data_IF_801573367348
#
_entry.id   IF_801573367348
#
_cell.length_a   1.000
_cell.length_b   1.000
_cell.length_c   1.000
_cell.angle_alpha   90.00
_cell.angle_beta   90.00
_cell.angle_gamma   90.00
#
_symmetry.space_group_name_H-M   'P 1'
#
loop_
_entity.id
_entity.type
_entity.pdbx_description
1 polymer ?
#
# COMPACT_ATOMS: atom_id res chain seq x y z
N UNK A 1 46.00 -82.84 22.32
CA UNK A 1 46.12 -83.11 23.43
C UNK A 1 47.24 -81.42 23.78
N UNK A 2 47.03 -80.42 23.89
CA UNK A 2 47.45 -79.21 24.53
C UNK A 2 49.27 -78.78 23.95
N UNK A 3 49.56 -77.52 23.59
CA UNK A 3 49.32 -75.89 23.95
C UNK A 3 49.55 -74.94 23.04
N UNK A 4 48.84 -73.93 22.42
CA UNK A 4 48.40 -72.74 22.83
C UNK A 4 50.34 -72.02 23.55
N UNK A 5 50.68 -71.17 22.32
CA UNK A 5 51.69 -70.02 22.30
C UNK A 5 51.28 -68.87 21.78
N UNK A 6 50.21 -68.20 22.67
CA UNK A 6 50.08 -66.98 22.53
C UNK A 6 51.05 -65.90 22.85
N UNK A 7 51.71 -65.07 22.41
CA UNK A 7 52.79 -64.18 22.91
C UNK A 7 52.66 -62.96 21.66
N UNK A 8 51.69 -61.63 21.82
CA UNK A 8 51.74 -60.45 21.53
C UNK A 8 52.21 -59.32 20.35
N UNK A 9 50.89 -59.31 19.86
CA UNK A 9 51.02 -58.53 18.74
C UNK A 9 51.00 -56.73 19.29
N UNK A 10 51.52 -55.81 19.26
CA UNK A 10 51.13 -54.59 19.54
C UNK A 10 49.84 -54.12 19.23
N UNK A 11 48.97 -53.71 19.99
CA UNK A 11 47.78 -52.76 19.32
C UNK A 11 47.94 -51.77 18.34
N UNK A 12 46.84 -52.13 16.98
CA UNK A 12 47.05 -51.02 16.03
C UNK A 12 46.92 -49.66 16.69
N UNK A 13 48.36 -48.87 15.88
CA UNK A 13 48.19 -47.43 16.29
C UNK A 13 46.71 -46.73 15.89
N UNK A 14 46.20 -45.89 16.94
CA UNK A 14 44.97 -45.24 16.35
C UNK A 14 45.09 -44.54 15.56
N UNK A 15 46.41 -43.84 14.49
CA UNK A 15 46.69 -43.23 13.27
C UNK A 15 46.42 -43.57 12.10
N UNK A 16 45.99 -44.81 11.72
CA UNK A 16 45.76 -45.43 10.51
C UNK A 16 44.52 -45.17 10.09
N UNK A 17 43.47 -44.54 10.57
CA UNK A 17 41.94 -44.34 10.10
C UNK A 17 41.83 -42.57 9.64
N UNK A 18 42.40 -42.10 9.95
CA UNK A 18 41.80 -41.13 9.58
C UNK A 18 42.91 -40.37 7.80
N UNK A 19 43.50 -40.93 7.47
CA UNK A 19 44.26 -41.11 5.89
C UNK A 19 43.26 -41.07 5.17
N UNK A 20 42.12 -41.89 4.91
CA UNK A 20 41.25 -41.91 4.28
C UNK A 20 39.93 -41.34 3.85
N UNK A 21 39.93 -39.98 4.59
CA UNK A 21 38.90 -39.02 4.38
C UNK A 21 39.18 -38.17 2.65
N UNK A 22 38.38 -38.34 1.72
CA UNK A 22 39.20 -37.75 0.40
C UNK A 22 38.80 -36.02 0.86
N UNK A 23 39.72 -35.87 -0.01
CA UNK A 23 40.14 -34.41 0.46
C UNK A 23 39.15 -33.32 0.07
N UNK A 24 38.47 -32.37 0.43
CA UNK A 24 37.24 -31.79 0.09
C UNK A 24 38.23 -30.84 -1.35
N UNK A 25 37.77 -31.65 -2.22
CA UNK A 25 38.26 -31.08 -3.81
C UNK A 25 38.21 -29.50 -4.44
N UNK A 26 38.76 -29.11 -4.19
CA UNK A 26 38.58 -27.57 -4.17
C UNK A 26 37.91 -27.11 -5.21
N UNK A 27 38.54 -27.99 -6.45
CA UNK A 27 37.96 -27.46 -7.93
C UNK A 27 36.71 -27.96 -8.08
N UNK A 28 35.46 -28.30 -7.44
CA UNK A 28 34.70 -28.38 -8.01
C UNK A 28 33.58 -27.37 -7.31
N UNK A 29 34.34 -26.31 -6.89
CA UNK A 29 33.43 -24.98 -6.33
C UNK A 29 33.33 -24.51 -7.82
N UNK A 30 34.26 -24.52 -8.35
CA UNK A 30 34.31 -24.00 -10.20
C UNK A 30 33.57 -25.02 -11.01
N UNK A 31 33.17 -25.58 -10.67
CA UNK A 31 32.44 -26.83 -11.58
C UNK A 31 31.43 -26.91 -11.50
N UNK A 32 30.72 -26.68 -9.94
CA UNK A 32 29.05 -26.86 -9.87
C UNK A 32 28.57 -25.32 -10.75
N UNK A 33 27.61 -26.33 -11.77
CA UNK A 33 26.49 -24.82 -12.67
C UNK A 33 26.18 -23.75 -11.81
N UNK A 34 26.27 -23.06 -12.05
CA UNK A 34 25.46 -21.93 -11.35
C UNK A 34 23.65 -22.97 -10.92
N UNK A 35 23.23 -22.98 -9.94
CA UNK A 35 22.23 -23.69 -9.76
C UNK A 35 21.60 -23.46 -10.48
N UNK A 36 20.50 -24.27 -11.05
CA UNK A 36 18.83 -24.31 -11.38
C UNK A 36 18.21 -23.67 -11.13
N UNK A 37 17.53 -22.57 -11.35
CA UNK A 37 16.64 -21.68 -10.58
C UNK A 37 15.58 -22.76 -9.90
N UNK A 38 15.75 -22.61 -8.88
CA UNK A 38 14.96 -23.61 -7.87
C UNK A 38 13.51 -23.25 -8.16
N UNK A 39 12.58 -24.39 -8.66
CA UNK A 39 11.35 -24.17 -8.91
C UNK A 39 10.24 -23.85 -8.01
N UNK A 40 10.16 -22.55 -8.44
CA UNK A 40 8.78 -21.76 -7.69
C UNK A 40 8.12 -22.66 -7.09
N UNK A 41 8.12 -22.32 -5.33
CA UNK A 41 7.10 -23.06 -4.57
C UNK A 41 5.57 -23.23 -5.28
N UNK A 42 4.92 -24.13 -5.47
CA UNK A 42 3.14 -24.34 -5.66
C UNK A 42 2.57 -23.20 -4.96
N UNK A 43 1.93 -22.66 -3.93
CA UNK A 43 1.91 -21.61 -3.01
C UNK A 43 2.25 -20.47 -3.83
N UNK A 44 3.71 -20.30 -4.15
CA UNK A 44 3.77 -18.41 -4.47
C UNK A 44 3.44 -18.68 -6.05
N UNK A 45 3.66 -19.85 -6.89
CA UNK A 45 2.99 -20.04 -8.21
C UNK A 45 1.76 -19.82 -8.22
N UNK A 46 0.70 -20.54 -7.37
CA UNK A 46 -0.52 -19.65 -7.35
C UNK A 46 -1.25 -18.65 -6.42
N UNK A 47 0.03 -17.74 -6.27
CA UNK A 47 -0.49 -16.36 -5.74
C UNK A 47 0.41 -15.75 -6.42
N UNK A 48 1.59 -15.80 -7.50
CA UNK A 48 1.50 -14.83 -8.53
C UNK A 48 0.32 -15.47 -9.24
N UNK A 49 -0.10 -15.99 -9.69
CA UNK A 49 -1.49 -16.69 -10.70
C UNK A 49 -3.01 -15.81 -10.52
N UNK A 50 -2.39 -15.68 -9.09
CA UNK A 50 -3.89 -15.23 -8.74
C UNK A 50 -3.74 -13.60 -8.37
N UNK A 51 -3.07 -12.93 -7.84
CA UNK A 51 -2.55 -11.37 -7.93
C UNK A 51 -2.43 -10.82 -9.61
N UNK A 52 -1.80 -12.05 -10.33
CA UNK A 52 -1.51 -11.35 -12.17
C UNK A 52 -2.93 -11.52 -12.53
N UNK A 53 -3.60 -12.39 -12.75
CA UNK A 53 -5.65 -12.97 -12.89
C UNK A 53 -6.03 -11.61 -12.32
N UNK A 54 -6.30 -10.96 -11.11
CA UNK A 54 -7.07 -9.97 -10.59
C UNK A 54 -6.39 -8.78 -11.16
N UNK A 55 -5.35 -8.44 -10.70
CA UNK A 55 -4.94 -7.00 -11.46
C UNK A 55 -5.33 -7.04 -13.03
N UNK A 56 -5.07 -8.47 -14.00
CA UNK A 56 -5.54 -8.21 -15.27
C UNK A 56 -6.65 -7.95 -15.92
N UNK A 57 -7.68 -8.84 -14.79
CA UNK A 57 -9.32 -8.42 -15.21
C UNK A 57 -9.85 -7.40 -14.06
N UNK A 58 -8.85 -6.55 -13.48
CA UNK A 58 -9.79 -4.93 -12.90
C UNK A 58 -9.48 -4.23 -13.68
N UNK A 59 -7.76 -4.49 -14.73
CA UNK A 59 -7.94 -3.50 -15.65
C UNK A 59 -8.30 -3.44 -16.99
N UNK A 60 -8.47 -4.51 -17.20
CA UNK A 60 -10.08 -4.86 -18.28
C UNK A 60 -10.58 -4.42 -18.05
N UNK A 61 -12.03 -4.40 -16.83
CA UNK A 61 -13.17 -4.35 -16.38
C UNK A 61 -12.68 -2.86 -16.77
N UNK A 62 -11.81 -2.02 -16.23
CA UNK A 62 -11.73 -0.62 -16.44
C UNK A 62 -12.04 -0.24 -17.94
N UNK A 63 -11.02 -0.79 -18.37
CA UNK A 63 -10.90 -0.16 -20.03
C UNK A 63 -12.50 -0.25 -20.41
N UNK A 64 -12.85 -1.60 -20.28
CA UNK A 64 -14.05 -2.12 -20.74
C UNK A 64 -15.13 -0.92 -20.33
N UNK A 65 -15.17 -0.57 -18.75
CA UNK A 65 -15.99 0.74 -18.18
C UNK A 65 -16.05 2.20 -18.97
N UNK A 66 -14.56 2.82 -19.53
CA UNK A 66 -14.62 3.55 -20.12
C UNK A 66 -14.85 3.54 -21.48
N UNK A 67 -14.80 2.95 -22.13
CA UNK A 67 -15.30 2.35 -23.51
C UNK A 67 -16.94 2.38 -23.57
N UNK A 68 -17.45 1.49 -23.10
CA UNK A 68 -18.54 1.58 -22.88
C UNK A 68 -19.38 2.79 -22.20
N UNK A 69 -18.81 3.66 -21.81
CA UNK A 69 -19.07 4.50 -20.76
C UNK A 69 -19.94 4.40 -19.63
N UNK A 70 -19.60 3.40 -19.08
CA UNK A 70 -20.62 2.73 -18.08
C UNK A 70 -19.82 2.82 -16.53
N UNK A 71 -20.24 4.26 -15.88
CA UNK A 71 -19.93 4.57 -14.68
C UNK A 71 -19.47 3.41 -13.80
N UNK A 72 -20.38 2.32 -13.48
CA UNK A 72 -20.04 1.48 -12.60
C UNK A 72 -19.06 0.77 -12.46
N UNK A 73 -18.30 0.48 -13.81
CA UNK A 73 -16.91 -0.20 -14.17
C UNK A 73 -16.19 0.74 -13.22
N UNK A 74 -16.15 2.10 -13.86
CA UNK A 74 -14.87 2.69 -13.35
C UNK A 74 -14.60 3.06 -12.08
N UNK A 75 -15.99 3.20 -11.18
CA UNK A 75 -16.37 3.53 -10.05
C UNK A 75 -17.40 2.59 -9.48
N UNK A 76 -17.27 1.90 -8.33
CA UNK A 76 -17.45 1.34 -7.89
C UNK A 76 -18.56 1.34 -6.95
N UNK A 77 -18.61 2.72 -6.85
CA UNK A 77 -19.67 3.36 -5.74
C UNK A 77 -19.55 4.70 -5.96
N UNK A 78 -20.61 5.65 -5.54
CA UNK A 78 -20.49 7.35 -6.19
C UNK A 78 -19.93 7.86 -5.26
N UNK A 79 -19.18 7.43 -4.07
CA UNK A 79 -18.58 8.07 -3.08
C UNK A 79 -17.23 7.72 -3.16
N UNK A 80 -16.89 6.50 -3.83
CA UNK A 80 -15.61 6.31 -4.30
C UNK A 80 -14.91 6.76 -5.44
N UNK A 81 -13.63 6.96 -5.43
CA UNK A 81 -12.44 7.50 -6.89
C UNK A 81 -12.83 6.97 -7.63
N UNK A 82 -12.87 7.60 -8.73
CA UNK A 82 -12.93 6.60 -10.23
C UNK A 82 -11.69 6.35 -11.03
N UNK A 83 -11.16 4.91 -10.80
CA UNK A 83 -10.34 4.33 -11.44
C UNK A 83 -10.10 5.17 -12.87
N UNK A 84 -8.88 5.86 -12.88
CA UNK A 84 -8.33 6.31 -14.13
C UNK A 84 -8.16 5.32 -15.30
N UNK A 85 -8.05 5.49 -16.68
CA UNK A 85 -7.77 4.91 -17.78
C UNK A 85 -6.61 4.28 -17.97
N UNK A 86 -5.61 5.42 -17.96
CA UNK A 86 -4.37 4.90 -18.13
C UNK A 86 -3.78 3.64 -16.82
N UNK A 87 -4.39 4.26 -15.42
CA UNK A 87 -4.61 2.63 -13.94
C UNK A 87 -5.13 1.64 -14.68
N UNK A 88 -6.01 1.59 -15.23
CA UNK A 88 -6.87 0.77 -15.88
C UNK A 88 -5.77 -0.37 -16.99
N UNK A 89 -5.07 0.51 -18.03
CA UNK A 89 -4.05 -0.13 -18.78
C UNK A 89 -2.90 -0.37 -18.21
N UNK A 90 -2.33 0.49 -17.18
CA UNK A 90 -0.95 -0.28 -16.65
C UNK A 90 -1.42 -1.48 -15.65
N UNK A 91 -2.51 -1.48 -15.02
CA UNK A 91 -3.19 -2.64 -14.55
C UNK A 91 -3.21 -4.15 -15.15
N UNK A 92 -3.60 -3.71 -16.24
CA UNK A 92 -3.68 -4.70 -17.34
C UNK A 92 -2.50 -5.16 -17.78
N UNK A 93 -1.29 -4.70 -17.64
CA UNK A 93 -0.25 -4.89 -18.44
C UNK A 93 0.58 -5.41 -17.26
N UNK A 94 0.56 -4.59 -15.99
CA UNK A 94 1.15 -5.59 -14.97
C UNK A 94 0.54 -6.94 -14.77
N UNK A 95 -0.71 -7.28 -14.44
CA UNK A 95 -1.28 -8.22 -14.63
C UNK A 95 -0.60 -9.30 -15.28
N UNK A 96 -0.68 -9.34 -16.38
CA UNK A 96 0.29 -9.78 -17.55
C UNK A 96 1.45 -10.18 -17.53
N UNK A 97 1.93 -9.14 -16.83
CA UNK A 97 3.61 -9.72 -16.58
C UNK A 97 3.87 -10.71 -15.28
N UNK A 98 2.80 -10.60 -14.60
CA UNK A 98 2.70 -11.19 -13.47
C UNK A 98 2.61 -12.67 -13.52
N UNK A 99 1.46 -12.91 -14.69
CA UNK A 99 1.51 -14.24 -15.28
C UNK A 99 2.57 -14.90 -16.14
N UNK A 100 3.28 -14.20 -16.89
CA UNK A 100 4.33 -14.38 -17.72
C UNK A 100 5.43 -15.01 -16.82
N UNK A 101 5.45 -14.48 -15.96
CA UNK A 101 6.57 -15.48 -14.93
C UNK A 101 6.22 -16.73 -14.59
N UNK A 102 5.36 -17.56 -14.45
CA UNK A 102 5.31 -18.85 -13.81
C UNK A 102 4.99 -19.57 -15.64
N UNK A 103 4.82 -19.08 -16.36
CA UNK A 103 4.99 -19.78 -18.06
C UNK A 103 6.43 -19.58 -18.49
N UNK A 104 7.65 -18.79 -17.60
CA UNK A 104 8.83 -18.79 -18.21
C UNK A 104 9.26 -17.81 -19.32
N UNK A 105 8.56 -16.56 -19.66
CA UNK A 105 8.64 -15.79 -20.81
C UNK A 105 9.43 -14.84 -20.61
N UNK A 106 9.96 -14.61 -20.10
CA UNK A 106 10.54 -13.92 -19.21
C UNK A 106 10.77 -12.57 -20.01
N UNK A 107 11.58 -12.43 -21.15
CA UNK A 107 11.45 -11.22 -21.78
C UNK A 107 10.77 -10.51 -22.08
N UNK A 108 9.44 -11.32 -22.30
CA UNK A 108 8.02 -10.29 -22.15
C UNK A 108 7.81 -9.94 -20.91
N UNK A 109 7.83 -10.75 -20.01
CA UNK A 109 7.43 -10.05 -18.78
C UNK A 109 8.03 -9.01 -18.05
N UNK A 110 9.75 -8.87 -18.46
CA UNK A 110 10.60 -7.75 -18.36
C UNK A 110 9.89 -6.20 -18.92
N UNK A 111 9.66 -6.39 -20.69
CA UNK A 111 9.13 -5.79 -21.29
C UNK A 111 7.57 -4.80 -20.81
N UNK A 112 6.94 -5.76 -20.14
CA UNK A 112 5.57 -5.15 -19.59
C UNK A 112 5.80 -4.29 -18.24
N UNK A 113 6.84 -4.89 -17.63
CA UNK A 113 7.03 -4.82 -16.42
C UNK A 113 8.01 -3.52 -16.27
N UNK A 114 8.58 -3.13 -17.30
CA UNK A 114 9.54 -1.99 -17.61
C UNK A 114 8.39 -1.02 -18.12
N UNK A 115 7.67 -1.23 -19.08
CA UNK A 115 6.09 -0.89 -19.47
C UNK A 115 5.36 0.32 -18.56
N UNK A 116 5.14 -0.49 -17.26
CA UNK A 116 4.07 -0.05 -16.18
C UNK A 116 5.42 0.30 -15.40
N UNK A 117 6.24 0.53 -15.24
CA UNK A 117 7.58 1.33 -14.81
C UNK A 117 7.40 2.73 -14.76
N UNK A 118 7.36 2.60 -16.38
CA UNK A 118 7.58 3.71 -16.95
C UNK A 118 6.41 5.02 -17.15
N UNK A 119 5.34 4.29 -16.86
CA UNK A 119 3.98 4.98 -16.89
C UNK A 119 4.06 5.72 -15.21
N UNK A 120 4.26 4.89 -14.57
CA UNK A 120 3.84 5.24 -13.04
C UNK A 120 4.91 6.23 -12.63
N UNK A 121 6.48 6.03 -13.40
CA UNK A 121 7.08 6.92 -12.69
C UNK A 121 6.72 8.36 -14.20
N UNK A 122 6.34 8.42 -15.06
CA UNK A 122 6.29 9.51 -15.82
C UNK A 122 5.25 10.40 -15.32
N UNK A 123 4.21 9.63 -14.85
CA UNK A 123 2.84 10.48 -13.60
C UNK A 123 3.38 10.82 -12.68
N UNK A 124 4.30 10.35 -12.15
CA UNK A 124 4.80 10.62 -10.97
C UNK A 124 5.49 11.84 -10.81
N UNK A 125 6.57 11.49 -12.14
CA UNK A 125 7.59 13.21 -12.91
C UNK A 125 6.34 14.63 -12.99
N UNK A 126 5.41 14.08 -13.63
CA UNK A 126 4.73 15.01 -13.66
C UNK A 126 3.76 15.69 -12.49
N UNK A 127 3.33 15.40 -11.67
CA UNK A 127 3.30 15.72 -10.17
C UNK A 127 4.06 16.87 -9.70
N UNK A 128 5.69 16.08 -10.22
CA UNK A 128 6.54 17.22 -9.30
C UNK A 128 7.32 18.33 -10.06
N UNK A 129 7.01 18.31 -11.43
CA UNK A 129 7.26 19.23 -12.33
C UNK A 129 6.65 20.12 -12.81
N UNK A 130 5.42 19.39 -12.78
CA UNK A 130 4.35 20.03 -13.35
C UNK A 130 4.04 20.31 -14.81
N UNK A 131 4.96 19.58 -15.43
CA UNK A 131 5.16 19.52 -16.99
C UNK A 131 3.64 18.03 -17.27
N UNK A 132 3.10 18.77 -18.26
CA UNK A 132 2.22 17.81 -18.58
C UNK A 132 2.52 17.24 -20.01
N UNK A 133 2.41 16.19 -19.52
CA UNK A 133 3.26 15.19 -20.53
C UNK A 133 1.99 14.60 -21.69
N UNK A 134 0.88 15.23 -20.92
CA UNK A 134 -0.40 14.06 -21.89
C UNK A 134 -0.19 12.54 -21.74
N UNK A 135 0.07 12.60 -20.88
CA UNK A 135 0.28 10.87 -20.87
C UNK A 135 -1.28 10.16 -20.86
N UNK A 136 -1.52 11.26 -20.03
CA UNK A 136 -3.33 10.47 -19.38
C UNK A 136 -4.44 11.16 -20.71
N UNK A 137 -3.90 12.12 -21.50
CA UNK A 137 -4.71 12.29 -22.80
C UNK A 137 -4.48 11.44 -23.90
N UNK A 138 -2.91 10.89 -24.23
CA UNK A 138 -2.82 10.34 -25.66
C UNK A 138 -3.60 8.87 -25.69
N UNK A 139 -4.21 8.76 -24.89
CA UNK A 139 -4.98 7.26 -25.30
C UNK A 139 -6.28 7.41 -25.30
N UNK A 140 -7.33 8.33 -24.19
CA UNK A 140 -8.26 8.62 -24.44
C UNK A 140 -8.95 9.72 -23.87
N UNK A 141 -9.46 10.76 -24.76
CA UNK A 141 -10.26 11.98 -23.75
C UNK A 141 -11.31 11.77 -23.12
N UNK A 142 -10.93 12.42 -21.99
CA UNK A 142 -12.12 12.37 -20.94
C UNK A 142 -13.06 12.57 -20.65
N UNK A 143 -14.59 11.79 -20.85
CA UNK A 143 -15.82 12.20 -20.80
C UNK A 143 -16.00 12.67 -19.54
N UNK A 144 -15.51 12.50 -18.08
CA UNK A 144 -15.99 12.32 -16.81
C UNK A 144 -15.15 13.15 -16.28
N UNK A 145 -15.35 14.20 -15.68
CA UNK A 145 -14.38 15.39 -14.84
C UNK A 145 -15.12 15.45 -13.14
N UNK A 146 -14.02 14.83 -12.42
CA UNK A 146 -14.63 14.70 -10.94
C UNK A 146 -14.28 16.31 -10.67
N UNK A 147 -15.06 16.72 -10.00
CA UNK A 147 -14.93 18.32 -9.44
C UNK A 147 -13.25 18.49 -8.88
N UNK A 148 -12.42 19.77 -9.40
CA UNK A 148 -11.20 19.68 -8.62
C UNK A 148 -9.64 18.54 -8.87
N UNK A 149 -9.60 18.20 -9.86
CA UNK A 149 -8.99 17.71 -10.33
C UNK A 149 -8.37 17.52 -11.86
N UNK A 150 -6.90 17.15 -12.46
CA UNK A 150 -6.98 17.23 -13.97
C UNK A 150 -7.49 16.10 -14.56
N UNK A 151 -8.52 16.02 -15.35
CA UNK A 151 -9.43 14.81 -15.74
C UNK A 151 -8.56 13.71 -16.25
N UNK A 152 -8.72 12.24 -15.42
CA UNK A 152 -8.49 11.20 -15.92
C UNK A 152 -7.09 11.36 -15.42
N UNK A 153 -6.03 11.85 -14.89
CA UNK A 153 -4.58 11.86 -14.33
C UNK A 153 -5.30 10.79 -12.90
N UNK A 154 -4.08 9.82 -12.99
CA UNK A 154 -3.77 9.51 -11.63
C UNK A 154 -3.60 9.73 -10.52
N UNK A 155 -3.97 9.89 -9.50
CA UNK A 155 -3.20 10.27 -8.22
C UNK A 155 -1.73 9.95 -8.05
N UNK A 156 -1.19 10.97 -7.42
CA UNK A 156 0.54 10.79 -7.27
C UNK A 156 0.10 9.04 -6.14
N UNK A 157 -0.48 8.91 -4.94
CA UNK A 157 -0.57 7.84 -4.71
C UNK A 157 -0.69 6.56 -5.51
N UNK A 158 -1.42 6.41 -6.87
CA UNK A 158 -1.69 5.32 -7.13
C UNK A 158 -0.75 5.54 -8.33
N UNK A 159 -0.31 6.50 -8.84
CA UNK A 159 1.43 6.24 -9.73
C UNK A 159 2.45 5.95 -9.25
N UNK A 160 2.75 6.31 -8.04
CA UNK A 160 3.86 5.35 -7.19
C UNK A 160 3.61 4.16 -7.01
N UNK A 161 2.22 3.47 -6.66
CA UNK A 161 1.73 2.37 -6.68
C UNK A 161 2.07 1.71 -7.61
N UNK A 162 1.44 1.98 -9.14
CA UNK A 162 1.96 1.58 -10.43
C UNK A 162 3.40 1.37 -10.24
N UNK A 163 4.16 2.27 -10.15
CA UNK A 163 5.95 2.82 -10.10
C UNK A 163 6.24 0.94 -9.31
N UNK A 164 5.71 1.12 -8.09
CA UNK A 164 6.18 -0.10 -7.58
C UNK A 164 5.72 -1.32 -7.87
N UNK A 165 4.97 -1.08 -7.83
CA UNK A 165 3.91 -3.05 -9.06
C UNK A 165 5.40 -2.88 -9.81
N UNK A 166 5.40 -2.02 -11.20
CA UNK A 166 6.18 -2.17 -12.13
C UNK A 166 7.79 -2.61 -11.83
N UNK A 167 8.48 -2.00 -10.76
CA UNK A 167 9.53 -1.97 -10.26
C UNK A 167 9.96 -3.66 -10.06
N UNK A 168 9.28 -3.89 -8.82
CA UNK A 168 8.76 -5.48 -8.30
C UNK A 168 9.13 -6.24 -8.92
N UNK A 169 8.09 -6.26 -10.08
CA UNK A 169 7.41 -7.02 -11.04
C UNK A 169 8.80 -7.24 -12.29
N UNK A 170 9.47 -6.16 -12.52
CA UNK A 170 10.90 -6.37 -13.22
C UNK A 170 12.14 -6.97 -12.80
N UNK A 171 12.09 -6.79 -11.21
CA UNK A 171 12.80 -7.28 -10.64
C UNK A 171 13.31 -9.01 -10.30
N UNK A 172 11.50 -9.59 -10.53
CA UNK A 172 11.52 -10.71 -10.90
C UNK A 172 11.47 -11.42 -11.50
N UNK A 173 11.63 -10.73 -12.98
CA UNK A 173 12.22 -11.37 -14.39
C UNK A 173 13.73 -10.95 -14.29
N UNK A 174 14.65 -10.42 -13.82
CA UNK A 174 15.68 -10.10 -13.57
C UNK A 174 16.34 -11.49 -13.03
N UNK A 175 17.91 -11.66 -13.37
CA UNK A 175 18.80 -12.69 -12.89
C UNK A 175 19.15 -11.89 -11.65
N UNK A 176 19.29 -13.35 -10.88
CA UNK A 176 19.94 -13.13 -9.60
C UNK A 176 21.11 -12.24 -9.13
N UNK A 177 20.64 -11.32 -8.51
CA UNK A 177 21.46 -10.07 -7.83
C UNK A 177 20.94 -10.45 -6.39
N UNK A 178 22.00 -9.88 -5.78
CA UNK A 178 22.01 -10.29 -3.91
C UNK A 178 20.94 -9.11 -3.14
N UNK A 179 20.77 -8.04 -3.92
CA UNK A 179 20.00 -6.85 -3.54
C UNK A 179 18.67 -6.91 -3.83
N UNK A 180 18.21 -8.18 -4.91
CA UNK A 180 17.49 -7.68 -5.69
C UNK A 180 16.09 -8.35 -4.70
N UNK A 181 16.03 -9.03 -3.64
CA UNK A 181 15.17 -9.56 -2.42
C UNK A 181 14.77 -8.55 -1.70
N UNK A 182 15.95 -7.09 -1.00
CA UNK A 182 15.90 -6.22 -0.23
C UNK A 182 14.56 -5.28 -1.21
N UNK A 183 14.82 -4.86 -2.46
CA UNK A 183 14.00 -4.22 -3.27
C UNK A 183 13.15 -4.72 -3.30
N UNK A 184 12.79 -5.83 -4.13
CA UNK A 184 10.95 -6.25 -3.95
C UNK A 184 10.42 -5.95 -2.86
N UNK A 185 11.01 -6.73 -1.94
CA UNK A 185 10.49 -6.82 -0.09
C UNK A 185 9.76 -5.19 0.01
N UNK A 186 10.89 -4.46 -0.22
CA UNK A 186 10.69 -2.84 0.44
C UNK A 186 9.50 -2.85 -0.78
N UNK A 187 9.27 -2.68 -2.11
CA UNK A 187 8.16 -2.36 -2.96
C UNK A 187 7.12 -3.29 -2.21
N UNK A 188 7.02 -3.99 -2.26
CA UNK A 188 5.91 -5.28 -1.17
C UNK A 188 5.20 -4.36 -0.18
N UNK A 189 6.56 -3.97 0.84
CA UNK A 189 5.80 -2.95 2.25
C UNK A 189 5.49 -1.80 1.82
N UNK A 190 5.54 -1.48 0.82
CA UNK A 190 5.49 0.05 0.71
C UNK A 190 3.73 0.00 0.10
N UNK A 191 3.42 -1.07 -1.00
CA UNK A 191 2.25 -1.29 -1.46
C UNK A 191 1.20 -1.69 -1.29
N UNK A 192 1.60 -2.30 0.58
CA UNK A 192 1.06 -2.87 1.71
C UNK A 192 0.31 -1.97 2.35
N UNK A 193 1.19 -0.70 2.76
CA UNK A 193 0.79 0.33 2.91
C UNK A 193 -0.05 1.02 2.88
N UNK A 194 0.18 1.32 1.45
CA UNK A 194 -0.43 2.10 0.41
C UNK A 194 -2.11 1.65 0.61
N UNK A 195 -2.10 0.30 0.32
CA UNK A 195 -3.48 -0.14 -0.32
C UNK A 195 -4.04 -0.44 0.88
N UNK A 196 -3.54 -0.91 1.98
CA UNK A 196 -4.62 -1.02 3.73
C UNK A 196 -4.49 0.05 4.17
N UNK A 197 -4.45 1.36 3.96
CA UNK A 197 -4.43 2.75 4.08
C UNK A 197 -5.77 3.32 3.45
N UNK A 198 -6.08 2.45 2.41
CA UNK A 198 -6.88 3.16 1.15
C UNK A 198 -7.98 2.20 1.89
N UNK A 199 -8.11 1.21 1.80
CA UNK A 199 -8.99 -0.40 2.28
C UNK A 199 -9.86 0.84 3.71
N UNK A 200 -9.11 0.75 4.52
CA UNK A 200 -9.82 1.53 5.66
C UNK A 200 -9.89 2.95 5.36
N UNK A 201 -9.49 3.73 4.85
CA UNK A 201 -10.02 4.80 4.23
C UNK A 201 -11.79 4.91 3.93
N UNK A 202 -11.74 3.65 3.27
CA UNK A 202 -13.57 3.23 2.38
C UNK A 202 -14.44 2.69 3.18
N UNK A 203 -13.49 1.67 4.33
CA UNK A 203 -14.69 1.22 5.29
C UNK A 203 -14.74 2.26 6.69
N UNK A 204 -14.13 3.17 6.60
CA UNK A 204 -14.83 4.35 7.66
C UNK A 204 -15.44 5.58 6.91
N UNK A 205 -15.81 5.20 5.68
CA UNK A 205 -16.35 6.10 4.51
C UNK A 205 -15.99 7.64 5.18
N UNK A 206 -14.13 7.39 5.42
CA UNK A 206 -13.88 9.05 4.87
C UNK A 206 -13.66 9.81 3.51
N UNK A 207 -14.49 9.20 2.70
CA UNK A 207 -13.62 9.59 1.25
C UNK A 207 -14.27 10.76 0.60
N UNK A 208 -14.98 11.95 1.56
CA UNK A 208 -15.52 12.70 0.68
C UNK A 208 -15.53 14.22 1.87
N UNK A 209 -15.77 13.84 3.39
CA UNK A 209 -15.59 14.72 4.41
C UNK A 209 -14.59 15.40 4.90
N UNK A 210 -13.72 15.04 4.80
CA UNK A 210 -12.16 15.16 5.35
C UNK A 210 -11.11 15.76 4.39
N UNK A 211 -10.21 16.60 4.92
CA UNK A 211 -8.66 17.32 4.03
C UNK A 211 -8.22 15.72 3.77
N UNK A 212 -8.60 14.70 4.57
CA UNK A 212 -8.06 13.32 4.16
C UNK A 212 -8.66 12.67 2.98
N UNK A 213 -9.50 13.12 1.99
CA UNK A 213 -9.70 12.81 0.72
C UNK A 213 -8.55 13.23 -0.51
N UNK A 214 -7.21 13.84 0.10
CA UNK A 214 -5.88 13.44 -0.70
C UNK A 214 -5.27 12.37 -0.66
N UNK A 215 -5.51 11.16 0.43
CA UNK A 215 -4.74 10.16 0.79
C UNK A 215 -5.64 8.79 0.36
N UNK A 216 -7.06 8.88 0.57
CA UNK A 216 -7.98 7.91 -0.47
C UNK A 216 -8.12 8.38 -1.71
N UNK A 217 -7.49 9.04 -2.08
CA UNK A 217 -6.89 9.07 -3.81
C UNK A 217 -6.34 7.67 -4.87
N UNK A 218 -6.66 6.51 -3.80
CA UNK A 218 -6.29 5.16 -4.73
C UNK A 218 -7.64 4.50 -4.73
N UNK A 219 -8.40 4.53 -6.10
CA UNK A 219 -8.81 3.27 -6.38
C UNK A 219 -9.71 2.17 -5.61
N UNK A 220 -10.68 1.55 -5.13
CA UNK A 220 -11.18 0.09 -4.71
C UNK A 220 -10.13 -0.82 -5.21
N UNK A 221 -10.62 -0.53 -6.60
CA UNK A 221 -9.76 -1.47 -7.39
C UNK A 221 -8.33 -2.08 -7.31
N UNK A 222 -7.52 -0.40 -7.36
CA UNK A 222 -6.08 -0.41 -7.17
C UNK A 222 -6.30 -0.66 -5.86
N UNK A 223 -6.26 -0.37 -4.96
CA UNK A 223 -6.24 -0.98 -2.94
C UNK A 223 -6.22 -2.45 -3.58
N UNK A 224 -7.01 -2.66 -3.90
CA UNK A 224 -7.23 -4.60 -3.75
C UNK A 224 -6.11 -5.18 -4.26
N UNK A 225 -6.02 -4.49 -5.63
CA UNK A 225 -4.63 -4.96 -6.15
C UNK A 225 -3.22 -4.92 -5.35
N UNK A 226 -3.10 -3.93 -5.11
CA UNK A 226 -1.81 -3.37 -4.19
C UNK A 226 -1.81 -4.06 -3.43
N UNK A 227 -2.80 -4.74 -2.29
CA UNK A 227 -2.78 -5.64 -1.45
C UNK A 227 -2.09 -6.79 -1.55
N UNK A 228 -2.24 -7.61 -2.78
CA UNK A 228 -2.73 -8.56 -3.35
C UNK A 228 -1.32 -8.80 -3.86
N UNK A 229 -0.57 -8.00 -4.56
CA UNK A 229 0.39 -7.75 -5.34
C UNK A 229 2.02 -7.72 -4.29
N UNK A 230 1.10 -6.99 -2.85
CA UNK A 230 2.32 -6.71 -1.95
C UNK A 230 2.32 -7.82 -1.07
N UNK A 231 0.91 -8.85 -0.85
CA UNK A 231 1.80 -9.80 -0.31
C UNK A 231 2.56 -10.81 -1.34
N UNK A 232 2.15 -11.06 -2.48
CA UNK A 232 2.94 -11.55 -3.60
C UNK A 232 4.31 -11.55 -3.66
N UNK A 233 5.13 -10.36 -3.05
CA UNK A 233 6.17 -9.70 -3.52
C UNK A 233 6.57 -9.84 -1.90
N UNK A 234 6.06 -9.75 -0.77
CA UNK A 234 6.67 -10.44 0.34
C UNK A 234 6.68 -11.79 0.66
N UNK A 235 6.02 -13.23 0.20
CA UNK A 235 5.92 -14.20 0.09
C UNK A 235 7.03 -14.59 -0.67
N UNK A 236 7.23 -14.14 -1.63
CA UNK A 236 8.58 -14.18 -2.84
C UNK A 236 10.29 -13.62 -1.92
N UNK A 237 10.29 -12.58 -1.38
CA UNK A 237 11.27 -12.19 -1.11
C UNK A 237 11.41 -13.20 0.25
N UNK A 238 10.51 -13.69 1.21
CA UNK A 238 10.47 -15.06 2.14
C UNK A 238 10.90 -16.03 2.13
N UNK A 239 10.30 -16.88 1.13
CA UNK A 239 10.78 -18.09 0.31
C UNK A 239 11.92 -18.61 0.17
N UNK A 240 12.84 -17.35 -0.75
CA UNK A 240 14.03 -17.42 -1.11
C UNK A 240 15.24 -17.67 0.17
N UNK A 241 14.85 -17.80 1.19
CA UNK A 241 15.89 -17.75 2.58
C UNK A 241 16.92 -19.42 2.11
N UNK A 242 17.69 -18.98 1.99
CA UNK A 242 18.66 -20.46 1.59
C UNK A 242 19.40 -20.39 3.59
N UNK A 243 19.21 -21.73 3.73
CA UNK A 243 19.80 -22.36 5.24
C UNK A 243 20.80 -21.61 5.58
N UNK A 244 21.33 -20.79 5.16
CA UNK A 244 22.66 -20.26 5.48
C UNK A 244 23.16 -18.86 5.87
N UNK A 245 21.65 -17.75 5.56
CA UNK A 245 21.65 -16.80 5.94
C UNK A 245 21.14 -17.06 7.52
N UNK A 246 21.27 -17.13 8.47
CA UNK A 246 20.82 -16.76 9.74
C UNK A 246 20.18 -15.61 9.85
N UNK A 247 20.59 -14.38 9.17
CA UNK A 247 20.10 -12.94 10.05
C UNK A 247 18.97 -12.51 9.20
N UNK A 248 18.23 -11.91 10.53
CA UNK A 248 16.78 -11.48 10.32
C UNK A 248 17.20 -10.46 9.16
N UNK A 249 15.88 -10.45 7.99
CA UNK A 249 15.93 -9.91 6.98
C UNK A 249 16.08 -8.42 6.95
N UNK A 250 16.89 -7.78 6.01
CA UNK A 250 17.31 -6.35 6.64
C UNK A 250 16.13 -5.32 6.09
N UNK A 251 15.20 -6.46 5.73
CA UNK A 251 13.95 -5.34 5.24
C UNK A 251 12.64 -5.59 6.12
N UNK A 252 12.43 -6.80 7.37
CA UNK A 252 11.77 -6.63 7.97
C UNK A 252 11.80 -5.74 9.13
N UNK A 253 12.59 -4.71 9.38
CA UNK A 253 12.44 -3.61 10.75
C UNK A 253 11.84 -2.29 9.52
N UNK A 254 11.84 -2.63 8.37
CA UNK A 254 11.02 -1.72 7.37
C UNK A 254 9.58 -2.21 7.58
N UNK A 255 8.94 -3.24 7.61
CA UNK A 255 7.89 -3.69 7.46
C UNK A 255 7.48 -3.66 8.86
N UNK A 256 8.07 -3.68 10.02
CA UNK A 256 7.82 -3.59 11.13
C UNK A 256 7.06 -2.16 11.46
N UNK A 257 8.65 -0.84 10.87
CA UNK A 257 8.18 0.23 10.65
C UNK A 257 7.01 0.71 9.95
N UNK A 258 6.73 0.30 9.09
CA UNK A 258 5.36 0.35 8.14
C UNK A 258 4.27 0.11 8.82
N UNK A 259 3.99 -1.10 9.59
CA UNK A 259 2.94 -1.66 10.17
C UNK A 259 3.05 -1.22 11.39
N UNK A 260 4.03 -0.43 12.34
CA UNK A 260 3.70 0.32 13.15
C UNK A 260 3.26 2.08 13.20
N UNK A 261 4.03 2.08 11.98
CA UNK A 261 2.96 3.70 10.88
C UNK A 261 2.14 3.87 11.22
N UNK A 262 1.65 2.50 10.10
CA UNK A 262 -0.26 2.24 10.04
C UNK A 262 -0.71 2.13 11.01
N UNK A 263 -0.03 1.80 12.12
CA UNK A 263 -1.17 1.67 13.51
C UNK A 263 -0.85 2.53 14.08
N UNK A 264 0.18 3.53 14.23
CA UNK A 264 -0.11 4.86 14.80
C UNK A 264 -1.38 5.99 13.84
N UNK A 265 -1.10 5.71 12.74
CA UNK A 265 -2.15 6.70 11.85
C UNK A 265 -3.61 5.77 12.03
N UNK A 266 -3.74 4.53 12.67
CA UNK A 266 -4.76 3.89 12.99
C UNK A 266 -5.54 4.52 14.23
N UNK A 267 -4.20 4.42 15.41
CA UNK A 267 -4.79 4.85 16.78
C UNK A 267 -4.91 6.28 16.80
N UNK A 268 -4.15 6.88 16.08
CA UNK A 268 -4.02 8.29 15.76
C UNK A 268 -5.49 8.82 15.43
N UNK A 269 -6.31 8.41 14.13
CA UNK A 269 -7.34 8.51 14.08
C UNK A 269 -8.35 7.97 14.72
N UNK A 270 -8.64 6.98 15.61
CA UNK A 270 -9.44 6.65 16.57
C UNK A 270 -9.18 7.47 17.83
N UNK A 271 -8.16 8.04 17.80
CA UNK A 271 -8.45 9.34 19.16
C UNK A 271 -8.92 10.29 18.14
N UNK A 272 -8.49 10.84 17.22
CA UNK A 272 -9.14 12.00 16.48
C UNK A 272 -10.75 12.09 16.38
N UNK A 273 -11.27 10.80 16.17
CA UNK A 273 -12.53 10.57 15.91
C UNK A 273 -13.13 10.93 17.15
N UNK A 274 -12.85 10.52 18.40
CA UNK A 274 -13.32 10.69 19.58
C UNK A 274 -12.89 12.00 20.25
N UNK A 275 -12.31 12.86 20.00
CA UNK A 275 -11.89 13.95 20.03
C UNK A 275 -12.84 15.20 19.82
N UNK A 276 -13.50 14.94 18.26
CA UNK A 276 -14.28 15.91 17.77
C UNK A 276 -16.13 15.66 18.88
N UNK A 277 -16.86 14.37 18.75
CA UNK A 277 -17.60 13.52 19.41
C UNK A 277 -17.80 14.34 20.83
N UNK A 278 -16.90 14.57 21.51
CA UNK A 278 -16.80 15.56 23.08
C UNK A 278 -16.36 16.75 22.68
N UNK A 279 -15.55 17.45 21.39
CA UNK A 279 -15.68 18.84 21.25
C UNK A 279 -16.75 19.52 21.05
N UNK A 280 -18.11 19.34 19.92
CA UNK A 280 -19.14 19.26 19.50
C UNK A 280 -20.57 19.16 20.81
N UNK A 281 -20.28 18.14 21.84
CA UNK A 281 -21.22 18.27 23.35
C UNK A 281 -20.68 19.68 23.66
N UNK A 282 -19.17 20.05 23.86
CA UNK A 282 -18.76 20.83 24.56
C UNK A 282 -19.20 22.23 23.84
N UNK A 283 -18.88 22.16 22.78
CA UNK A 283 -19.81 23.31 22.20
C UNK A 283 -21.12 24.31 21.92
N UNK A 284 -22.02 22.82 22.22
CA UNK A 284 -23.43 22.85 22.48
C UNK A 284 -23.57 23.26 23.85
N UNK A 285 -22.62 22.66 24.45
CA UNK A 285 -23.10 23.20 26.13
C UNK A 285 -22.59 24.59 26.20
N UNK A 286 -21.73 25.10 25.88
CA UNK A 286 -21.13 26.58 25.85
C UNK A 286 -22.02 27.18 24.69
N UNK A 287 -22.59 27.11 24.18
CA UNK A 287 -23.87 28.24 23.04
C UNK A 287 -24.86 27.91 24.03
N UNK A 288 -25.39 26.61 24.43
CA UNK A 288 -26.54 26.67 25.30
C UNK A 288 -25.81 27.95 26.67
N UNK A 289 -25.58 27.31 26.93
CA UNK A 289 -25.22 28.61 28.48
C UNK A 289 -24.56 29.95 28.13
N UNK A 290 -23.90 30.28 27.12
CA UNK A 290 -24.18 31.84 26.78
C UNK A 290 -25.52 32.42 26.19
N UNK A 291 -25.84 31.81 25.34
CA UNK A 291 -27.78 31.98 25.35
C UNK A 291 -28.49 32.23 26.53
N UNK A 292 -28.13 31.71 27.70
CA UNK A 292 -29.19 31.50 28.63
C UNK A 292 -28.63 32.66 29.67
N UNK A 293 -26.87 33.21 29.63
CA UNK A 293 -26.77 34.11 30.34
C UNK A 293 -26.77 35.78 29.45
N UNK A 294 -26.89 35.17 28.01
CA UNK A 294 -27.62 36.74 27.42
C UNK A 294 -29.12 37.24 27.43
N UNK A 295 -29.46 36.12 27.76
CA UNK A 295 -31.24 36.27 27.76
C UNK A 295 -31.69 36.56 29.08
N UNK A 296 -31.00 36.25 30.41
CA UNK A 296 -31.27 36.48 31.37
C UNK A 296 -30.29 38.10 31.67
N UNK A 297 -29.17 38.60 31.09
CA UNK A 297 -29.33 40.11 31.10
C UNK A 297 -29.90 40.69 30.55
N UNK A 298 -30.36 40.69 29.42
CA UNK A 298 -31.14 41.02 28.82
C UNK A 298 -33.09 41.00 29.64
N UNK A 299 -33.29 40.34 30.36
CA UNK A 299 -34.45 40.92 31.05
C UNK A 299 -34.04 41.46 32.08
N UNK A 300 -33.13 41.62 32.42
CA UNK A 300 -32.74 42.80 33.54
C UNK A 300 -32.95 44.10 33.53
N UNK A 301 -31.96 43.53 32.21
CA UNK A 301 -31.87 45.39 31.85
C UNK A 301 -33.00 45.86 31.15
N UNK A 302 -34.40 44.93 31.01
CA UNK A 302 -35.12 45.46 30.46
C UNK A 302 -36.87 45.85 31.68
N UNK A 303 -36.26 45.18 32.87
CA UNK A 303 -37.16 45.12 34.01
C UNK A 303 -36.25 46.72 34.50
N UNK A 304 -35.36 46.77 34.42
CA UNK A 304 -34.77 48.14 34.98
C UNK A 304 -34.76 49.40 34.40
N UNK A 305 -35.30 49.60 32.70
CA UNK A 305 -35.75 50.22 32.41
C UNK A 305 -37.68 50.43 32.30
N UNK A 306 -37.99 49.11 32.42
CA UNK A 306 -39.72 49.72 32.34
C UNK A 306 -39.58 49.91 34.15
N UNK A 307 -38.89 49.55 35.23
CA UNK A 307 -39.13 50.56 36.43
C UNK A 307 -38.41 52.12 36.38
N UNK A 308 -37.96 52.25 35.76
CA UNK A 308 -36.95 53.54 35.52
C UNK A 308 -38.51 54.51 35.02
N UNK A 309 -38.98 53.73 33.71
CA UNK A 309 -40.01 54.89 33.19
C UNK A 309 -41.08 54.53 33.73
N UNK A 310 -41.68 53.51 34.17
CA UNK A 310 -42.85 53.98 35.32
C UNK A 310 -42.53 54.91 36.52
N UNK A 311 -41.04 54.95 37.29
CA UNK A 311 -41.00 56.20 37.98
C UNK A 311 -40.97 57.40 37.46
N UNK A 312 -40.62 57.75 36.01
CA UNK A 312 -40.82 59.21 35.47
C UNK A 312 -42.03 59.15 35.05
N UNK A 313 -42.81 58.30 34.65
CA UNK A 313 -44.49 58.79 34.65
C UNK A 313 -45.14 59.19 35.66
N UNK A 314 -45.14 58.20 36.73
CA UNK A 314 -45.43 58.60 37.96
C UNK A 314 -44.96 60.18 38.74
N UNK A 315 -43.52 60.59 38.70
CA UNK A 315 -43.14 61.73 39.27
C UNK A 315 -43.31 63.60 37.91
N UNK A 316 -43.66 62.88 36.51
CA UNK A 316 -44.12 64.08 35.53
C UNK A 316 -45.45 64.43 35.75
N UNK A 317 -45.78 63.74 36.32
CA UNK A 317 -47.83 64.17 36.71
C UNK A 317 -47.72 65.31 37.86
N UNK A 318 -46.45 64.87 38.63
CA UNK A 318 -46.36 65.94 40.08
C UNK A 318 -46.09 67.60 40.05
N UNK A 319 -45.61 67.97 38.56
CA UNK A 319 -45.03 69.11 38.33
C UNK A 319 -46.40 70.32 37.86
N UNK A 320 -47.32 70.06 37.57
CA UNK A 320 -48.38 70.73 36.81
C UNK A 320 -49.44 71.40 38.08
#
# INVERSE_FOLDING_TARGET
MNEVQLQDRPPPSRERADSDAPEPIWWRRWFVPPEHPRPLRPVLRSLIGASGALSLLAGALVMIGWHAQKQMLVQVAPAFEPTPYNMGMALLIAGAALLLLPLGLHRLGTTFAAIVTGVGSLTVLEHFTGWDFRIDQLLLTHYFVPEGGAPGRMSIYSAIGITLIGVGALLMHQRSSPWRRFWIATCGSILLALGTVALVGYTMGLTTTYDWGYFTRVSVQGAVVFVLVAATFLIYAWQARDRLEAEAPRWLPLLMGVGVAAGTLYLWQTLFHQERALFDRTMQLALSGTKDEIEARLETRVLTLENTAKRWEIWGHSSR
#
